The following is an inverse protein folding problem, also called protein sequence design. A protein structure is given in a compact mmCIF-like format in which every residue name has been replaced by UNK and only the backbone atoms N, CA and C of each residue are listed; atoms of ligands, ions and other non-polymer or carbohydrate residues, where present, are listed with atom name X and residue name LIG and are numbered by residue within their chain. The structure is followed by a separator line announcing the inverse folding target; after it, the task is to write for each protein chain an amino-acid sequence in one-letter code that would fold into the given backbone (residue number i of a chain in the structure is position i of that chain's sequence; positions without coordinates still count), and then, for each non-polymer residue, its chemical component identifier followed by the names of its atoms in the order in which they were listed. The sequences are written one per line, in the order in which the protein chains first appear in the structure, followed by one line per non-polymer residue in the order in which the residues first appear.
data_IF_536395731257
#
_entry.id   IF_536395731257
#
_cell.length_a   1.000
_cell.length_b   1.000
_cell.length_c   1.000
_cell.angle_alpha   90.00
_cell.angle_beta   90.00
_cell.angle_gamma   90.00
#
_symmetry.space_group_name_H-M   'P 1'
#
loop_
_entity.id
_entity.type
_entity.pdbx_description
1 polymer ?
#
# COMPACT_ATOMS: atom_id res chain seq x y z
N UNK A 1 15.01 -11.05 0.31
CA UNK A 1 14.43 -10.36 -0.15
C UNK A 1 12.87 -10.70 -0.90
N UNK A 2 11.54 -11.15 -0.15
CA UNK A 2 10.62 -11.62 0.18
C UNK A 2 9.45 -10.27 0.42
N UNK A 3 9.67 -9.22 0.87
CA UNK A 3 8.64 -8.46 1.11
C UNK A 3 8.24 -7.24 -0.13
N UNK A 4 7.02 -7.02 0.51
CA UNK A 4 6.47 -5.72 -0.55
C UNK A 4 6.03 -4.38 -0.48
N UNK A 5 5.94 -3.68 -0.87
CA UNK A 5 5.73 -2.50 -0.55
C UNK A 5 4.69 -1.74 -1.55
N UNK A 6 3.92 -1.20 -0.60
CA UNK A 6 2.36 -0.85 -1.38
C UNK A 6 2.38 0.43 -1.63
N UNK A 7 1.84 1.35 -2.81
CA UNK A 7 1.99 2.86 -3.00
C UNK A 7 0.84 3.25 -3.13
N UNK A 8 -0.24 4.38 -2.25
CA UNK A 8 -1.13 4.95 -2.77
C UNK A 8 -0.53 6.28 -3.51
N UNK A 9 -0.72 6.36 -4.28
CA UNK A 9 0.32 7.18 -5.66
C UNK A 9 -0.07 8.84 -5.28
N UNK A 10 0.70 9.35 -5.56
CA UNK A 10 0.33 10.87 -5.24
C UNK A 10 1.61 11.49 -5.26
N UNK A 11 1.60 13.34 -4.96
CA UNK A 11 2.39 13.98 -4.68
C UNK A 11 2.74 13.84 -2.94
N UNK A 12 1.50 13.89 -2.51
CA UNK A 12 1.44 12.98 -1.40
C UNK A 12 0.91 11.63 -1.64
N UNK A 13 2.09 10.48 -1.47
CA UNK A 13 2.12 9.53 -1.18
C UNK A 13 2.26 8.48 0.46
N UNK A 14 1.33 7.56 -0.08
CA UNK A 14 1.38 6.80 1.01
C UNK A 14 2.11 5.28 1.10
N UNK A 15 2.64 4.84 2.03
CA UNK A 15 3.45 3.36 1.90
C UNK A 15 3.34 2.49 3.29
N UNK A 16 2.89 1.21 3.08
CA UNK A 16 2.64 0.19 3.68
C UNK A 16 3.84 -0.79 3.29
N UNK A 17 4.73 -1.39 4.00
CA UNK A 17 5.28 -2.32 4.27
C UNK A 17 5.17 -3.67 4.82
N UNK A 18 5.39 -4.64 3.99
CA UNK A 18 4.53 -5.82 4.73
C UNK A 18 5.48 -7.24 4.21
N UNK A 19 5.53 -8.16 4.93
CA UNK A 19 6.99 -9.20 4.69
C UNK A 19 5.97 -10.40 4.17
N UNK A 20 6.54 -11.47 4.03
CA UNK A 20 6.16 -12.66 3.20
C UNK A 20 4.67 -13.33 3.67
N UNK A 21 4.89 -13.26 5.62
CA UNK A 21 3.67 -14.20 5.82
C UNK A 21 2.78 -12.70 5.90
N UNK A 22 2.32 -12.01 5.08
CA UNK A 22 1.14 -10.65 5.05
C UNK A 22 1.41 -9.89 6.42
N UNK A 23 2.11 -9.37 6.96
CA UNK A 23 2.08 -8.74 8.07
C UNK A 23 2.50 -7.66 7.61
N UNK A 24 2.27 -6.72 8.15
CA UNK A 24 2.82 -5.19 7.83
C UNK A 24 3.76 -4.79 9.26
N UNK A 25 4.63 -4.66 8.48
CA UNK A 25 6.09 -4.33 9.09
C UNK A 25 5.99 -2.37 9.44
N UNK A 26 5.67 -1.44 8.63
CA UNK A 26 6.03 -0.20 8.41
C UNK A 26 4.88 0.22 7.87
N UNK A 27 4.35 1.51 7.76
CA UNK A 27 3.91 2.60 6.96
C UNK A 27 3.87 3.72 7.05
N UNK A 28 4.09 4.68 6.16
CA UNK A 28 3.89 6.38 6.08
C UNK A 28 3.58 7.05 5.21
N UNK A 29 3.51 8.55 5.05
CA UNK A 29 2.78 9.06 4.44
C UNK A 29 4.36 9.96 4.02
N UNK A 30 4.59 10.63 2.44
CA UNK A 30 5.13 11.34 2.00
C UNK A 30 5.22 12.34 1.65
N UNK A 31 5.26 14.09 1.74
CA UNK A 31 5.08 14.53 0.26
C UNK A 31 6.00 14.93 -0.24
N UNK A 32 5.78 14.67 -1.80
CA UNK A 32 7.27 15.18 -2.78
C UNK A 32 7.05 16.16 -3.07
N UNK A 33 5.86 16.71 -3.04
CA UNK A 33 5.46 18.44 -3.63
C UNK A 33 5.32 18.35 -5.19
N UNK A 34 6.28 17.19 -6.05
CA UNK A 34 5.98 17.45 -7.66
C UNK A 34 6.46 16.06 -8.13
N UNK A 35 6.36 16.01 -9.49
CA UNK A 35 7.08 14.63 -9.97
C UNK A 35 7.92 14.53 -9.83
N UNK A 36 8.92 15.20 -10.54
CA UNK A 36 10.32 15.50 -10.41
C UNK A 36 11.18 14.91 -9.19
N UNK A 37 10.55 15.15 -7.90
CA UNK A 37 10.93 14.77 -6.64
C UNK A 37 10.31 13.59 -6.20
N UNK A 38 9.45 13.25 -6.69
CA UNK A 38 8.70 11.65 -6.62
C UNK A 38 9.38 11.26 -7.19
N UNK A 39 10.16 11.03 -8.54
CA UNK A 39 10.59 10.12 -9.15
C UNK A 39 12.05 9.94 -8.49
N UNK A 40 12.74 11.02 -7.99
CA UNK A 40 13.88 10.51 -6.95
C UNK A 40 13.27 9.98 -5.82
N UNK A 41 12.27 10.16 -5.36
CA UNK A 41 12.15 9.58 -3.72
C UNK A 41 11.94 8.11 -3.97
N UNK A 42 11.15 7.71 -5.46
CA UNK A 42 11.39 5.87 -5.78
C UNK A 42 12.38 5.41 -5.56
N UNK A 43 13.27 6.23 -6.56
CA UNK A 43 14.64 5.75 -6.57
C UNK A 43 15.23 5.44 -5.41
N UNK A 44 15.13 5.91 -4.44
CA UNK A 44 15.48 6.15 -3.28
C UNK A 44 14.69 5.85 -2.23
N UNK A 45 13.45 5.10 -2.02
CA UNK A 45 12.83 4.28 -1.51
C UNK A 45 13.37 2.92 -2.06
N UNK A 46 13.31 2.73 -3.21
CA UNK A 46 13.83 0.95 -3.71
C UNK A 46 14.79 0.72 -2.88
N UNK A 47 15.82 2.10 -3.10
CA UNK A 47 17.74 1.88 -3.04
C UNK A 47 17.44 1.23 -1.45
N UNK A 48 16.81 1.66 -0.52
CA UNK A 48 16.74 1.70 0.86
C UNK A 48 16.23 0.17 0.94
N UNK A 49 15.38 -0.36 0.45
CA UNK A 49 14.63 -1.40 0.89
C UNK A 49 14.81 -2.58 -0.15
N UNK A 50 16.84 -3.01 -0.18
CA UNK A 50 16.93 -3.87 -0.51
C UNK A 50 15.92 -5.28 -0.55
N UNK A 51 15.28 -5.90 0.22
CA UNK A 51 14.73 -6.70 0.63
C UNK A 51 13.17 -7.20 -0.11
N UNK A 52 13.05 -5.94 -0.84
CA UNK A 52 11.57 -5.80 -1.73
C UNK A 52 11.55 -6.86 -2.85
N UNK A 53 10.69 -7.53 -3.21
CA UNK A 53 10.75 -8.41 -4.35
C UNK A 53 9.33 -7.87 -4.41
N UNK A 54 8.32 -7.12 -4.81
CA UNK A 54 7.29 -6.97 -5.20
C UNK A 54 6.70 -4.90 -4.79
N UNK A 55 6.02 -3.98 -5.40
CA UNK A 55 5.90 -3.25 -5.33
C UNK A 55 3.95 -3.33 -5.98
N UNK A 56 3.49 -2.37 -5.24
CA UNK A 56 2.35 -2.69 -5.47
C UNK A 56 1.37 -1.19 -5.75
N UNK A 57 1.31 -0.69 -6.96
CA UNK A 57 0.72 0.92 -7.03
C UNK A 57 -0.36 0.78 -6.92
N UNK A 58 -1.28 1.65 -6.70
CA UNK A 58 -2.50 2.51 -6.93
C UNK A 58 -2.69 3.95 -7.04
N UNK A 59 -3.37 4.84 -8.42
CA UNK A 59 -3.62 5.15 -8.70
C UNK A 59 -3.06 6.07 -10.34
N UNK A 60 -2.45 6.89 -9.98
CA UNK A 60 -2.34 8.07 -11.11
C UNK A 60 -0.95 6.96 -12.08
N UNK A 61 -0.99 6.59 -13.24
CA UNK A 61 -0.67 5.64 -14.47
C UNK A 61 0.76 6.31 -14.72
N UNK A 62 1.17 7.63 -15.04
CA UNK A 62 2.11 8.27 -14.66
C UNK A 62 2.87 8.34 -14.20
N UNK A 63 2.17 8.72 -12.70
CA UNK A 63 3.39 8.30 -11.36
C UNK A 63 3.88 6.93 -11.04
N UNK A 64 2.65 5.96 -11.53
CA UNK A 64 3.45 4.77 -11.27
C UNK A 64 4.29 3.98 -12.34
N UNK A 65 4.86 4.82 -13.71
CA UNK A 65 4.82 4.21 -14.75
C UNK A 65 6.43 4.44 -13.74
N UNK A 66 6.77 5.95 -13.06
CA UNK A 66 7.90 6.53 -12.69
C UNK A 66 8.80 5.20 -11.79
N UNK A 67 7.62 4.82 -10.70
CA UNK A 67 7.96 3.95 -9.61
C UNK A 67 7.87 2.21 -10.19
N UNK A 68 7.56 2.13 -11.33
CA UNK A 68 7.95 0.64 -12.45
C UNK A 68 8.91 0.75 -13.00
N UNK A 69 9.47 1.44 -13.56
CA UNK A 69 10.51 1.89 -14.37
C UNK A 69 11.79 1.18 -13.19
N UNK A 70 11.28 2.29 -11.98
CA UNK A 70 12.72 1.64 -11.05
C UNK A 70 12.88 0.20 -10.42
N UNK A 71 11.64 0.05 -10.46
CA UNK A 71 11.33 -1.55 -9.96
C UNK A 71 12.50 -2.33 -11.17
N UNK A 72 12.04 -2.18 -12.52
CA UNK A 72 12.26 -3.18 -13.33
C UNK A 72 14.07 -2.62 -13.22
N UNK A 73 14.28 -1.77 -13.29
CA UNK A 73 16.01 -1.88 -13.27
C UNK A 73 16.68 -2.40 -11.72
N UNK A 74 16.00 -2.86 -11.00
CA UNK A 74 16.54 -3.45 -9.65
C UNK A 74 15.67 -5.08 -9.69
N UNK A 75 15.24 -5.16 -10.54
CA UNK A 75 14.70 -6.89 -10.65
C UNK A 75 13.47 -6.53 -9.59
N UNK A 76 12.77 -5.83 -9.17
CA UNK A 76 11.53 -6.03 -8.36
C UNK A 76 10.47 -5.88 -9.64
N UNK A 77 9.59 -7.13 -8.74
CA UNK A 77 8.20 -7.08 -9.56
C UNK A 77 7.20 -5.95 -9.03
N UNK A 78 6.32 -5.65 -10.65
CA UNK A 78 4.94 -4.61 -9.90
C UNK A 78 4.07 -4.70 -10.48
N UNK A 79 2.90 -4.19 -9.76
CA UNK A 79 1.78 -4.44 -10.51
C UNK A 79 1.12 -3.35 -9.95
N UNK A 80 -0.18 -2.46 -10.77
CA UNK A 80 -0.62 -1.57 -10.67
C UNK A 80 -2.19 -1.53 -10.65
N UNK A 81 -2.72 -1.23 -9.87
CA UNK A 81 -4.16 -1.13 -9.57
C UNK A 81 -5.18 0.08 -9.48
N UNK A 82 -6.42 0.11 -9.59
CA UNK A 82 -6.90 1.36 -9.43
C UNK A 82 -8.40 0.80 -8.16
N UNK A 83 -8.08 2.10 -7.17
CA UNK A 83 -8.98 2.21 -5.80
C UNK A 83 -10.53 0.80 -5.69
N UNK A 84 -10.34 0.63 -7.34
CA UNK A 84 -12.04 -0.40 -6.85
C UNK A 84 -12.10 -2.06 -6.40
N UNK A 85 -10.68 -1.81 -7.38
CA UNK A 85 -10.05 -3.38 -6.87
C UNK A 85 -9.40 -3.64 -5.69
N UNK A 86 -8.88 -3.28 -4.87
CA UNK A 86 -9.11 -3.34 -3.29
C UNK A 86 -10.05 -3.30 -2.76
N UNK A 87 -11.03 -1.98 -2.98
CA UNK A 87 -12.11 -1.71 -2.54
C UNK A 87 -13.42 -3.13 -2.36
N UNK A 88 -13.37 -3.35 -3.50
CA UNK A 88 -14.71 -4.66 -3.63
C UNK A 88 -14.31 -5.89 -2.94
N UNK A 89 -12.78 -6.04 -3.00
CA UNK A 89 -12.60 -7.49 -2.51
C UNK A 89 -12.32 -7.39 -0.54
N UNK A 90 -11.62 -6.11 0.00
CA UNK A 90 -11.92 -5.72 1.14
C UNK A 90 -13.46 -5.07 2.03
N UNK A 91 -14.33 -4.34 1.48
CA UNK A 91 -15.05 -3.22 1.91
C UNK A 91 -16.75 -4.13 1.38
N UNK A 92 -17.56 -4.17 2.26
CA UNK A 92 -18.77 -4.17 1.35
C UNK A 92 -19.33 -3.23 0.90
N UNK A 93 -20.76 -3.46 0.21
CA UNK A 93 -21.21 -2.06 -0.52
C UNK A 93 -21.59 -0.99 0.32
N UNK A 94 -22.13 -0.99 1.79
CA UNK A 94 -22.02 -0.37 2.77
C UNK A 94 -21.04 0.81 2.77
N UNK A 95 -20.04 -0.37 2.99
CA UNK A 95 -18.48 0.91 3.34
C UNK A 95 -17.79 1.87 2.14
N UNK A 96 -18.41 1.44 1.22
CA UNK A 96 -17.34 2.28 -0.19
C UNK A 96 -18.68 2.71 -0.90
N UNK A 97 -20.00 2.82 -0.81
CA UNK A 97 -21.08 3.78 -1.69
C UNK A 97 -20.56 4.97 -1.71
N UNK A 98 -19.92 5.88 -0.83
CA UNK A 98 -19.32 7.24 -1.43
C UNK A 98 -17.72 7.39 -1.04
N UNK A 99 -17.14 8.09 -1.74
CA UNK A 99 -15.52 8.59 -1.75
C UNK A 99 -14.87 8.74 0.09
N UNK A 100 -16.25 9.36 0.71
CA UNK A 100 -16.37 9.44 2.58
C UNK A 100 -16.46 8.43 3.01
N UNK A 101 -17.31 7.57 2.81
CA UNK A 101 -17.62 6.09 3.31
C UNK A 101 -16.27 5.17 3.04
N UNK A 102 -16.20 5.22 1.93
CA UNK A 102 -14.93 4.32 1.64
C UNK A 102 -13.55 4.75 2.04
N UNK A 103 -13.36 5.93 2.41
CA UNK A 103 -11.94 6.69 3.36
C UNK A 103 -12.21 6.18 4.90
N UNK A 104 -13.40 6.52 5.85
CA UNK A 104 -13.53 5.99 6.66
C UNK A 104 -13.45 4.56 7.14
N UNK A 105 -14.04 4.02 6.13
CA UNK A 105 -13.66 2.15 5.92
C UNK A 105 -12.20 1.76 6.21
N UNK A 106 -11.54 2.42 5.36
CA UNK A 106 -9.95 2.07 4.72
C UNK A 106 -9.31 2.49 6.23
N UNK A 107 -9.73 3.86 6.53
CA UNK A 107 -8.78 3.79 7.74
C UNK A 107 -9.20 2.98 9.31
N UNK A 108 -10.40 2.24 9.46
CA UNK A 108 -11.02 1.31 10.15
C UNK A 108 -10.57 -0.01 10.06
N UNK A 109 -9.84 -0.23 8.54
CA UNK A 109 -9.53 -1.21 8.52
C UNK A 109 -7.93 -1.51 8.79
N UNK A 110 -6.91 -0.45 8.15
CA UNK A 110 -5.67 -0.02 8.36
C UNK A 110 -5.70 -0.10 9.80
N UNK A 111 -6.45 0.21 10.69
CA UNK A 111 -6.88 0.37 11.86
C UNK A 111 -6.06 -1.51 12.73
N UNK A 112 -7.02 -1.85 11.99
CA UNK A 112 -6.89 -3.48 12.45
C UNK A 112 -5.94 -4.29 11.82
N UNK A 113 -5.08 -3.67 10.97
CA UNK A 113 -4.18 -4.38 10.52
C UNK A 113 -3.00 -3.93 11.58
N UNK A 114 -3.00 -2.78 11.47
CA UNK A 114 -1.63 -2.26 12.14
C UNK A 114 -1.52 -3.59 13.75
N UNK A 115 -2.67 -3.58 14.56
CA UNK A 115 -3.13 -4.04 15.29
C UNK A 115 -2.33 -5.63 15.31
N UNK A 116 -3.60 -6.15 13.89
CA UNK A 116 -3.39 -7.94 13.96
C UNK A 116 -1.76 -7.96 13.05
N UNK A 117 -0.75 -7.11 12.98
CA UNK A 117 0.47 -7.35 12.51
C UNK A 117 1.44 -7.02 13.73
N UNK A 118 0.79 -6.37 14.94
CA UNK A 118 1.70 -5.90 15.63
C UNK A 118 2.59 -4.98 15.32
N UNK A 119 2.10 -4.11 14.54
CA UNK A 119 3.38 -2.93 13.73
C UNK A 119 3.08 -1.72 14.65
N UNK A 120 4.15 -0.85 14.72
CA UNK A 120 3.60 0.56 15.59
C UNK A 120 2.99 1.28 14.95
N UNK A 121 2.13 1.41 16.35
CA UNK A 121 0.93 1.95 16.70
C UNK A 121 0.73 3.82 16.41
N UNK A 122 0.05 4.10 15.31
CA UNK A 122 0.00 5.66 15.12
C UNK A 122 -0.13 6.48 15.93
N UNK A 123 0.30 7.80 16.08
CA UNK A 123 -0.09 9.05 17.28
C UNK A 123 -1.27 9.46 16.21
N UNK A 124 -1.33 9.76 15.15
CA UNK A 124 -2.17 10.05 13.88
C UNK A 124 -1.83 9.21 12.21
N UNK A 125 -3.10 8.73 12.04
CA UNK A 125 -2.49 8.13 10.90
C UNK A 125 -3.52 8.80 9.23
N UNK A 126 -2.32 8.77 8.59
CA UNK A 126 -2.91 9.29 7.36
C UNK A 126 -3.59 8.59 6.52
N UNK A 127 -4.41 9.61 5.64
CA UNK A 127 -4.84 9.06 4.91
C UNK A 127 -4.47 8.36 3.53
N UNK A 128 -3.36 8.88 3.28
CA UNK A 128 -2.38 8.24 2.25
C UNK A 128 -1.89 6.81 2.62
N UNK A 129 -1.70 6.47 4.31
CA UNK A 129 -0.68 5.54 5.00
C UNK A 129 -2.14 4.38 4.98
N UNK A 130 -2.94 4.78 5.61
CA UNK A 130 -4.20 4.00 5.86
C UNK A 130 -4.69 3.58 4.30
N UNK A 131 -5.07 3.97 3.49
CA UNK A 131 -4.90 3.56 1.65
C UNK A 131 -4.15 2.34 1.32
N UNK A 132 -2.45 2.88 1.80
CA UNK A 132 -1.54 2.22 1.68
C UNK A 132 -1.68 0.51 2.37
N UNK A 133 -1.81 1.03 3.31
CA UNK A 133 -2.14 -0.73 4.54
C UNK A 133 -3.46 -1.21 3.20
N UNK A 134 -4.11 -0.79 2.99
CA UNK A 134 -5.19 -1.71 2.50
C UNK A 134 -4.74 -1.98 1.28
N UNK A 135 -4.20 -1.32 0.56
CA UNK A 135 -3.77 -1.78 -1.11
C UNK A 135 -3.03 -2.92 -0.84
N UNK A 136 -2.10 -3.03 0.71
CA UNK A 136 -1.19 -4.01 1.06
C UNK A 136 -1.79 -5.39 0.94
N UNK A 137 -2.91 -5.24 1.88
CA UNK A 137 -3.15 -6.44 2.32
C UNK A 137 -4.38 -6.68 1.28
N UNK A 138 -4.36 -6.00 0.01
CA UNK A 138 -4.86 -6.66 -1.16
C UNK A 138 -4.38 -7.70 -1.59
N UNK A 139 -2.67 -7.04 -1.75
CA UNK A 139 -2.25 -7.51 -2.79
C UNK A 139 -1.26 -8.97 -2.46
N UNK A 140 -1.12 -8.83 -1.27
CA UNK A 140 -0.61 -9.88 0.18
C UNK A 140 -2.02 -11.28 -0.12
N UNK A 141 -3.25 -10.64 -0.39
CA UNK A 141 -4.29 -11.66 -0.53
C UNK A 141 -4.24 -11.97 -1.97
N UNK A 142 -4.29 -11.67 -3.14
CA UNK A 142 -3.78 -11.61 -4.36
C UNK A 142 -2.67 -12.71 -4.73
N UNK A 143 -1.70 -12.58 -3.80
CA UNK A 143 -0.56 -13.10 -4.20
C UNK A 143 -0.19 -14.80 -3.68
N UNK A 144 -1.36 -14.99 -2.44
CA UNK A 144 -1.50 -15.96 -2.11
C UNK A 144 -0.34 -16.25 -0.72
N UNK A 145 0.04 -15.05 -0.66
CA UNK A 145 0.86 -14.52 0.84
C UNK A 145 0.39 -15.08 2.20
N UNK A 146 -1.09 -14.72 2.11
CA UNK A 146 -2.38 -14.87 3.11
C UNK A 146 -3.11 -15.70 2.00
N UNK A 147 -3.49 -16.73 2.36
CA UNK A 147 -4.00 -17.95 1.93
C UNK A 147 -5.87 -17.19 2.11
N UNK A 148 -6.21 -16.54 2.97
CA UNK A 148 -7.60 -15.84 3.13
C UNK A 148 -7.19 -14.50 4.05
N UNK A 149 -8.45 -13.80 3.97
CA UNK A 149 -8.74 -12.56 4.87
C UNK A 149 -8.83 -13.41 6.21
N UNK A 150 -7.60 -12.65 7.56
CA UNK A 150 -7.76 -12.98 8.83
C UNK A 150 -9.26 -13.11 9.83
N UNK A 151 -9.44 -13.71 10.30
CA UNK A 151 -10.83 -13.19 11.31
C UNK A 151 -10.73 -11.75 11.83
N UNK A 152 -9.83 -11.57 11.93
CA UNK A 152 -9.42 -10.56 13.19
C UNK A 152 -9.50 -9.08 12.44
N UNK A 153 -9.33 -9.37 11.03
CA UNK A 153 -9.81 -8.30 9.77
C UNK A 153 -11.02 -8.27 9.51
N UNK A 154 -12.01 -8.79 9.55
CA UNK A 154 -13.53 -8.87 9.08
C UNK A 154 -14.15 -8.37 9.69
#
# INVERSE_FOLDING_TARGET
MSDLLAVDLGHKSGFAHFNREGRLLSYRSQNYGNTSRLKRGAAGVLAENPELSWIVLEGDRHLADAWREEAKRRSIRSGWIQADAWRKRLLNPSQRRTGSDAKEAADELARKVIAWSDAPAPTSLRHDAAEAICIGLWAVLDLGWLARLPRELR
#
